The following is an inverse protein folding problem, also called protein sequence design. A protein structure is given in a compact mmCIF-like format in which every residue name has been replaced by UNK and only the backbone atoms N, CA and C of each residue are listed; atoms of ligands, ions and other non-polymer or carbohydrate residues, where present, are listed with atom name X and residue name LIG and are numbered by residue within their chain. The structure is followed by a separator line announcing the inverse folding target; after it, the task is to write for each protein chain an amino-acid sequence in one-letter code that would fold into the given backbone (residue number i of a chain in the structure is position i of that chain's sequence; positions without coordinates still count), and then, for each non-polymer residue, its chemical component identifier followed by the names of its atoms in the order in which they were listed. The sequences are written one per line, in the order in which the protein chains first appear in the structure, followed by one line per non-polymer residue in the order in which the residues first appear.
data_IF_820545435157
#
_entry.id   IF_820545435157
#
_cell.length_a   1.000
_cell.length_b   1.000
_cell.length_c   1.000
_cell.angle_alpha   90.00
_cell.angle_beta   90.00
_cell.angle_gamma   90.00
#
_symmetry.space_group_name_H-M   'P 1'
#
loop_
_entity.id
_entity.type
_entity.pdbx_description
1 polymer ?
#
# COMPACT_ATOMS: atom_id res chain seq x y z
N UNK A 1 -46.21 18.45 -22.39
CA UNK A 1 -45.21 18.41 -20.84
C UNK A 1 -44.29 17.36 -21.01
N UNK A 2 -43.11 17.81 -21.45
CA UNK A 2 -41.88 17.03 -21.30
C UNK A 2 -40.74 17.71 -21.68
N UNK A 3 -40.87 18.89 -21.13
CA UNK A 3 -39.79 20.06 -20.77
C UNK A 3 -38.94 19.83 -19.33
N UNK A 4 -39.19 19.25 -18.55
CA UNK A 4 -39.17 19.61 -17.02
C UNK A 4 -37.93 18.46 -16.44
N UNK A 5 -38.20 17.06 -17.46
CA UNK A 5 -37.60 15.75 -17.41
C UNK A 5 -36.10 15.91 -17.15
N UNK A 6 -35.84 16.88 -18.14
CA UNK A 6 -34.17 17.07 -18.58
C UNK A 6 -33.57 18.40 -17.45
N UNK A 7 -33.94 19.24 -17.49
CA UNK A 7 -33.91 20.02 -15.59
C UNK A 7 -33.55 19.52 -15.21
N UNK A 8 -34.43 18.72 -14.54
CA UNK A 8 -34.34 17.80 -13.61
C UNK A 8 -32.86 16.88 -12.93
N UNK A 9 -32.82 15.94 -14.58
CA UNK A 9 -31.19 15.77 -14.67
C UNK A 9 -29.96 16.23 -14.92
N UNK A 10 -30.33 17.69 -15.31
CA UNK A 10 -29.27 18.43 -14.99
C UNK A 10 -29.38 19.29 -13.47
N UNK A 11 -29.92 19.33 -12.73
CA UNK A 11 -30.09 19.50 -11.32
C UNK A 11 -29.41 18.79 -10.72
N UNK A 12 -29.58 17.51 -10.83
CA UNK A 12 -29.05 16.28 -10.36
C UNK A 12 -27.69 16.28 -10.55
N UNK A 13 -26.87 16.81 -11.56
CA UNK A 13 -25.86 16.34 -11.87
C UNK A 13 -24.78 17.61 -11.45
N UNK A 14 -25.67 18.94 -10.70
CA UNK A 14 -24.97 20.20 -10.42
C UNK A 14 -24.95 19.90 -8.64
N UNK A 15 -25.53 18.67 -8.33
CA UNK A 15 -26.20 18.48 -6.53
C UNK A 15 -25.34 18.07 -5.25
N UNK A 16 -23.88 17.49 -5.99
CA UNK A 16 -23.09 16.26 -5.41
C UNK A 16 -23.16 15.24 -5.90
N UNK A 17 -21.97 14.43 -5.36
CA UNK A 17 -21.26 13.30 -5.85
C UNK A 17 -22.39 12.53 -5.46
N UNK A 18 -22.99 11.85 -6.79
CA UNK A 18 -24.20 10.80 -6.70
C UNK A 18 -24.02 9.70 -5.30
N UNK A 19 -25.28 9.06 -5.34
CA UNK A 19 -25.32 7.71 -4.47
C UNK A 19 -23.85 6.63 -4.63
N UNK A 20 -24.14 6.63 -5.90
CA UNK A 20 -22.93 5.38 -6.51
C UNK A 20 -21.45 5.74 -6.62
N UNK A 21 -21.42 7.26 -6.42
CA UNK A 21 -20.14 7.79 -6.75
C UNK A 21 -19.46 7.64 -5.16
N UNK A 22 -20.18 8.49 -4.20
CA UNK A 22 -19.99 8.09 -2.70
C UNK A 22 -19.48 6.26 -2.85
N UNK A 23 -20.26 5.31 -2.84
CA UNK A 23 -20.01 4.42 -2.50
C UNK A 23 -18.79 3.23 -3.16
N UNK A 24 -18.23 3.92 -4.24
CA UNK A 24 -17.29 3.37 -4.93
C UNK A 24 -16.22 4.50 -4.38
N UNK A 25 -16.34 5.99 -3.94
CA UNK A 25 -14.61 6.41 -3.46
C UNK A 25 -15.12 6.04 -1.76
N UNK A 26 -16.24 5.46 -1.09
CA UNK A 26 -15.78 4.50 -0.31
C UNK A 26 -14.91 3.11 -0.09
N UNK A 27 -15.55 2.57 -1.05
CA UNK A 27 -14.70 0.95 -1.91
C UNK A 27 -13.04 1.29 -2.04
N UNK A 28 -13.21 2.54 -2.63
CA UNK A 28 -11.66 3.06 -3.32
C UNK A 28 -10.54 2.58 -1.42
N UNK A 29 -11.34 4.17 -0.78
CA UNK A 29 -10.78 4.22 0.72
C UNK A 29 -10.63 3.18 1.31
N UNK A 30 -11.66 1.99 1.77
CA UNK A 30 -11.23 0.85 2.00
C UNK A 30 -9.97 -0.22 1.34
N UNK A 31 -9.78 -0.11 -0.09
CA UNK A 31 -8.90 -1.21 -0.59
C UNK A 31 -7.49 -0.23 -0.68
N UNK A 32 -7.26 1.03 -0.18
CA UNK A 32 -6.30 2.50 -0.05
C UNK A 32 -5.50 1.27 1.78
N UNK A 33 -6.87 1.61 2.45
CA UNK A 33 -6.30 1.41 3.92
C UNK A 33 -5.97 -0.18 3.61
N UNK A 34 -6.41 -1.03 3.08
CA UNK A 34 -5.69 -2.00 2.82
C UNK A 34 -4.70 -2.71 2.47
N UNK A 35 -4.19 -1.76 0.98
CA UNK A 35 -2.92 -1.59 0.61
C UNK A 35 -1.93 -1.04 1.45
N UNK A 36 -2.07 -0.21 2.11
CA UNK A 36 -1.13 0.75 3.04
C UNK A 36 -0.97 -0.11 4.35
N UNK A 37 -1.74 -0.72 4.68
CA UNK A 37 -1.65 -2.34 5.79
C UNK A 37 -0.73 -3.24 5.54
N UNK A 38 -1.07 -3.83 3.91
CA UNK A 38 0.12 -4.45 3.65
C UNK A 38 1.36 -3.82 3.43
N UNK A 39 1.57 -2.69 2.44
CA UNK A 39 2.74 -2.36 2.44
C UNK A 39 3.71 -1.98 3.76
N UNK A 40 2.73 -1.56 5.18
CA UNK A 40 3.44 -1.98 6.41
C UNK A 40 3.99 -3.25 6.78
N UNK A 41 3.30 -4.02 6.64
CA UNK A 41 3.46 -5.61 6.63
C UNK A 41 4.89 -5.91 6.54
N UNK A 42 4.61 -6.13 4.78
CA UNK A 42 6.07 -5.79 3.67
C UNK A 42 7.36 -5.26 3.98
N UNK A 43 7.01 -3.92 4.57
CA UNK A 43 8.25 -3.61 4.79
C UNK A 43 8.95 -3.82 6.13
N UNK A 44 7.69 -4.26 7.40
CA UNK A 44 8.70 -4.92 9.00
C UNK A 44 9.02 -6.32 8.43
N UNK A 45 8.42 -7.12 7.29
CA UNK A 45 9.46 -8.17 7.17
C UNK A 45 10.68 -7.82 5.88
N UNK A 46 10.31 -7.17 5.01
CA UNK A 46 11.65 -6.78 3.94
C UNK A 46 12.66 -6.18 5.24
N UNK A 47 12.35 -5.31 6.48
CA UNK A 47 13.34 -4.81 6.98
C UNK A 47 13.83 -5.86 8.14
N UNK A 48 12.96 -7.03 9.04
CA UNK A 48 13.36 -7.58 9.40
C UNK A 48 14.62 -9.09 8.97
N UNK A 49 13.79 -9.63 7.36
CA UNK A 49 15.22 -9.99 6.74
C UNK A 49 16.37 -9.30 6.43
N UNK A 50 16.59 -8.04 6.08
CA UNK A 50 17.55 -6.97 5.76
C UNK A 50 18.15 -7.43 7.12
N UNK A 51 18.25 -7.31 8.23
CA UNK A 51 18.58 -7.25 9.52
C UNK A 51 18.97 -8.64 9.83
N UNK A 52 18.21 -9.67 9.47
CA UNK A 52 19.37 -11.09 9.48
C UNK A 52 20.11 -11.23 8.48
N UNK A 53 19.76 -10.96 7.37
CA UNK A 53 21.05 -10.87 6.18
C UNK A 53 22.54 -9.98 6.68
N UNK A 54 22.44 -8.83 7.65
CA UNK A 54 23.45 -8.44 7.91
C UNK A 54 24.15 -8.79 8.91
N UNK A 55 23.21 -9.55 9.98
CA UNK A 55 23.62 -10.39 10.81
C UNK A 55 24.89 -11.63 10.62
N UNK A 56 23.93 -12.29 9.58
CA UNK A 56 25.10 -13.43 8.30
C UNK A 56 25.89 -13.00 7.93
N UNK A 57 26.02 -12.13 7.24
CA UNK A 57 26.87 -11.16 6.64
C UNK A 57 28.51 -11.07 7.63
N UNK A 58 27.86 -10.14 8.61
CA UNK A 58 28.82 -10.44 9.98
C UNK A 58 29.49 -11.16 10.42
N UNK A 59 28.59 -12.50 10.70
CA UNK A 59 29.14 -13.87 10.64
C UNK A 59 29.89 -14.39 9.98
N UNK A 60 29.95 -14.38 8.74
CA UNK A 60 30.76 -15.01 7.31
C UNK A 60 32.32 -13.93 7.79
N UNK A 61 32.00 -12.94 7.02
CA UNK A 61 33.40 -12.16 7.40
C UNK A 61 34.26 -12.00 9.11
N UNK A 62 33.70 -12.47 10.12
CA UNK A 62 34.39 -12.52 11.17
C UNK A 62 35.02 -14.21 11.10
N UNK A 63 34.20 -15.03 10.33
CA UNK A 63 34.43 -16.58 9.83
C UNK A 63 36.12 -16.11 9.26
N UNK A 64 36.05 -15.82 8.01
CA UNK A 64 36.91 -15.36 7.22
C UNK A 64 38.33 -14.62 7.95
N UNK A 65 38.15 -13.52 8.87
CA UNK A 65 38.92 -13.18 9.35
C UNK A 65 39.91 -14.14 10.41
N UNK A 66 39.32 -15.23 10.92
CA UNK A 66 39.66 -16.32 11.86
C UNK A 66 40.06 -17.09 10.98
N UNK A 67 40.08 -17.42 9.76
CA UNK A 67 40.74 -18.65 9.39
C UNK A 67 42.78 -17.89 9.78
N UNK A 68 43.25 -18.21 10.44
CA UNK A 68 44.65 -18.03 9.81
C UNK A 68 45.07 -18.24 8.78
N UNK A 69 45.80 -17.89 8.00
CA UNK A 69 46.96 -17.89 7.04
C UNK A 69 47.57 -18.70 7.36
N UNK A 70 47.06 -19.78 6.62
CA UNK A 70 47.98 -21.40 6.73
C UNK A 70 49.04 -21.10 5.65
N UNK A 71 49.99 -20.81 5.59
CA UNK A 71 51.22 -20.94 5.24
C UNK A 71 52.36 -21.85 5.54
#
# INVERSE_FOLDING_TARGET
MWRISMAKALVGFIGGPTPAELQQTATLRRRVADLEAEVGRLKTENDGLLQALRERVESVNASDLMEPVAH
#
